data_IF_769839642111
#
_entry.id   IF_769839642111
#
_cell.length_a   1.000
_cell.length_b   1.000
_cell.length_c   1.000
_cell.angle_alpha   90.00
_cell.angle_beta   90.00
_cell.angle_gamma   90.00
#
_symmetry.space_group_name_H-M   'P 1'
#
loop_
_entity.id
_entity.type
_entity.pdbx_description
1 polymer ?
#
# COMPACT_ATOMS: atom_id res chain seq x y z
N UNK A 1 11.74 -19.20 -6.98
CA UNK A 1 10.93 -18.16 -7.19
C UNK A 1 11.16 -17.24 -8.39
N UNK A 2 9.72 -16.75 -8.79
CA UNK A 2 10.08 -15.85 -9.45
C UNK A 2 10.23 -14.23 -8.64
N UNK A 3 11.12 -13.87 -8.74
CA UNK A 3 11.59 -12.28 -8.23
C UNK A 3 10.90 -11.01 -8.37
N UNK A 4 9.83 -10.96 -7.68
CA UNK A 4 8.82 -9.31 -8.64
C UNK A 4 10.00 -8.02 -8.40
N UNK A 5 9.43 -7.50 -9.41
CA UNK A 5 10.14 -5.89 -9.62
C UNK A 5 9.89 -5.30 -8.51
N UNK A 6 10.76 -4.25 -8.14
CA UNK A 6 10.52 -2.95 -6.90
C UNK A 6 8.90 -2.47 -7.30
N UNK A 7 8.88 -2.00 -8.74
CA UNK A 7 7.64 -1.66 -8.76
C UNK A 7 6.71 -2.50 -8.45
N UNK A 8 6.41 -3.89 -9.07
CA UNK A 8 5.41 -5.36 -8.45
C UNK A 8 5.43 -5.51 -7.08
N UNK A 9 6.39 -5.28 -6.72
CA UNK A 9 6.54 -5.23 -4.86
C UNK A 9 5.40 -3.83 -4.44
N UNK A 10 5.97 -2.84 -5.39
CA UNK A 10 5.15 -1.70 -4.71
C UNK A 10 4.21 -1.56 -4.77
N UNK A 11 3.46 -1.93 -5.94
CA UNK A 11 2.07 -2.56 -6.25
C UNK A 11 1.37 -3.56 -5.78
N UNK A 12 1.77 -4.36 -4.91
CA UNK A 12 0.85 -5.53 -4.13
C UNK A 12 1.15 -5.00 -2.82
N UNK A 13 1.82 -4.49 -1.93
CA UNK A 13 1.97 -3.63 -1.13
C UNK A 13 0.80 -2.80 -0.89
N UNK A 14 0.99 -0.93 -2.02
CA UNK A 14 -0.51 -0.53 -2.04
C UNK A 14 -1.75 -1.24 -2.01
N UNK A 15 -1.79 -2.07 -2.70
CA UNK A 15 -3.46 -3.09 -2.99
C UNK A 15 -3.25 -3.73 -1.44
N UNK A 16 -2.65 -4.48 -0.68
CA UNK A 16 -2.69 -4.57 0.55
C UNK A 16 -3.17 -3.60 1.44
N UNK A 17 -2.41 -2.74 1.21
CA UNK A 17 -2.44 -1.71 2.04
C UNK A 17 -3.97 -0.79 2.32
N UNK A 18 -4.58 -1.07 0.84
CA UNK A 18 -6.04 -0.71 0.44
C UNK A 18 -7.46 -2.05 1.23
N UNK A 19 -7.01 -2.76 0.73
CA UNK A 19 -7.53 -4.22 1.77
C UNK A 19 -8.19 -3.88 3.12
N UNK A 20 -6.54 -3.82 3.49
CA UNK A 20 -6.69 -3.83 5.36
C UNK A 20 -7.24 -2.43 5.69
N UNK A 21 -6.96 -1.30 5.09
CA UNK A 21 -7.49 -0.10 5.95
C UNK A 21 -9.35 -0.02 5.28
N UNK A 22 -9.63 -0.79 4.36
CA UNK A 22 -10.95 -1.00 4.12
C UNK A 22 -11.86 -2.08 5.06
N UNK A 23 -10.74 -3.20 5.16
CA UNK A 23 -11.44 -4.03 6.16
C UNK A 23 -11.61 -3.17 8.00
N UNK A 24 -10.79 -2.29 8.16
CA UNK A 24 -10.52 -1.58 9.49
C UNK A 24 -11.70 -0.70 9.45
N UNK A 25 -12.08 0.22 8.17
CA UNK A 25 -13.09 1.26 8.03
C UNK A 25 -14.39 -0.04 8.40
N UNK A 26 -14.78 -0.90 7.82
CA UNK A 26 -15.63 -1.95 8.08
C UNK A 26 -16.03 -2.05 9.70
N UNK A 27 -14.46 -2.77 10.10
CA UNK A 27 -14.53 -2.89 11.36
C UNK A 27 -14.92 -1.87 12.85
N UNK A 28 -14.69 -0.91 12.19
CA UNK A 28 -14.80 0.41 13.15
C UNK A 28 -16.17 0.98 13.17
N UNK A 29 -16.77 0.93 11.78
CA UNK A 29 -18.32 1.28 11.87
C UNK A 29 -19.11 -0.32 12.54
N UNK A 30 -18.40 -0.95 12.76
CA UNK A 30 -19.54 -2.34 14.00
C UNK A 30 -18.65 -1.78 15.56
N UNK A 31 -17.88 -0.81 15.34
CA UNK A 31 -17.21 -0.76 16.90
C UNK A 31 -15.95 -1.64 17.26
N UNK A 32 -15.52 -2.46 16.35
CA UNK A 32 -14.40 -3.85 16.85
C UNK A 32 -13.31 -3.51 16.61
N UNK A 33 -13.21 -2.52 16.47
CA UNK A 33 -11.48 -1.72 16.55
C UNK A 33 -11.70 -0.47 16.81
N UNK A 34 -10.47 0.45 17.55
CA UNK A 34 -10.45 1.65 17.84
C UNK A 34 -10.68 2.34 16.48
N UNK A 35 -10.50 4.10 16.32
CA UNK A 35 -10.27 5.11 15.05
C UNK A 35 -8.98 4.94 14.42
N UNK A 36 -8.08 4.87 16.16
CA UNK A 36 -6.95 4.99 15.78
C UNK A 36 -5.72 3.82 14.89
N UNK A 37 -6.23 2.92 15.03
CA UNK A 37 -6.29 1.47 14.29
C UNK A 37 -6.51 2.12 12.34
N UNK A 38 -8.02 2.91 11.86
CA UNK A 38 -8.63 3.21 10.46
C UNK A 38 -7.00 4.65 10.48
N UNK A 39 -6.74 5.40 11.69
CA UNK A 39 -5.51 6.09 11.10
C UNK A 39 -3.95 5.57 11.09
N UNK A 40 -4.10 4.83 11.63
CA UNK A 40 -2.66 3.91 11.22
C UNK A 40 -2.09 3.07 9.76
N UNK A 41 -4.07 3.09 9.03
CA UNK A 41 -3.81 1.86 7.93
C UNK A 41 -4.17 3.22 7.01
N UNK A 42 -5.04 4.29 6.94
CA UNK A 42 -4.44 5.54 6.47
C UNK A 42 -3.37 5.48 5.97
N UNK A 43 -2.42 6.26 7.05
CA UNK A 43 -0.91 6.43 7.02
C UNK A 43 -0.06 5.31 6.32
N UNK A 44 -0.51 3.78 6.64
CA UNK A 44 0.27 3.15 5.86
C UNK A 44 -0.26 2.87 4.43
N UNK A 45 -1.39 3.52 4.06
CA UNK A 45 -1.89 3.65 2.50
C UNK A 45 -1.34 4.40 1.90
N UNK A 46 -0.98 6.09 2.75
CA UNK A 46 -0.26 7.29 1.84
C UNK A 46 0.63 6.80 1.53
N UNK A 47 1.88 6.08 2.78
CA UNK A 47 3.08 5.45 2.38
C UNK A 47 3.64 4.77 1.00
N UNK A 48 2.11 3.68 1.26
CA UNK A 48 2.31 2.84 0.07
C UNK A 48 1.98 3.51 -1.59
N UNK A 49 1.26 3.90 -1.57
CA UNK A 49 0.94 4.92 -3.06
C UNK A 49 1.86 5.81 -2.92
N UNK A 50 2.82 6.56 -1.73
CA UNK A 50 3.92 7.63 -2.18
C UNK A 50 4.73 6.71 -2.93
N UNK A 51 5.23 5.45 -2.35
CA UNK A 51 6.63 4.74 -3.23
C UNK A 51 5.77 3.81 -4.24
N UNK A 52 4.78 3.52 -4.31
CA UNK A 52 4.31 3.36 -5.73
C UNK A 52 4.60 4.34 -6.57
N UNK A 53 3.91 5.32 -6.80
CA UNK A 53 4.27 6.35 -7.70
C UNK A 53 6.13 6.48 -7.74
N UNK A 54 6.71 6.25 -6.79
CA UNK A 54 8.39 6.17 -7.45
C UNK A 54 8.08 5.72 -8.11
N UNK A 55 8.24 4.35 -7.32
CA UNK A 55 8.69 2.95 -8.36
C UNK A 55 7.75 3.12 -9.58
N UNK A 56 6.79 3.71 -9.92
CA UNK A 56 6.23 3.92 -11.38
C UNK A 56 7.00 4.72 -12.23
N UNK A 57 7.11 6.26 -11.74
CA UNK A 57 8.15 6.95 -12.42
C UNK A 57 9.63 5.95 -12.60
N UNK A 58 10.37 5.02 -11.89
CA UNK A 58 11.52 4.48 -12.11
C UNK A 58 11.80 3.38 -13.18
N UNK A 59 10.16 2.35 -12.96
CA UNK A 59 9.97 2.07 -14.30
C UNK A 59 9.57 2.13 -15.26
N UNK A 60 8.81 3.81 -15.62
CA UNK A 60 8.29 3.81 -17.12
C UNK A 60 9.79 4.40 -17.26
N UNK A 61 10.66 4.80 -16.83
CA UNK A 61 12.19 6.03 -17.40
C UNK A 61 12.72 4.31 -17.64
N UNK A 62 12.40 3.02 -17.50
CA UNK A 62 14.03 1.93 -17.63
C UNK A 62 15.22 1.80 -16.80
N UNK A 63 14.65 3.09 -15.70
CA UNK A 63 15.87 2.80 -14.68
C UNK A 63 15.54 1.81 -13.58
N UNK A 64 14.86 0.44 -13.78
CA UNK A 64 15.09 -0.48 -13.29
C UNK A 64 15.74 -0.88 -12.87
N UNK A 65 16.33 -0.50 -11.64
CA UNK A 65 17.49 -1.48 -11.15
C UNK A 65 17.62 -3.11 -11.08
N UNK A 66 18.71 -3.35 -11.92
CA UNK A 66 19.16 -4.73 -11.81
C UNK A 66 19.90 -4.99 -10.33
#
# INVERSE_FOLDING_TARGET
MVEMTRWEQAQANHKEAERLLHAAEDAYARGSVPEKRVDELKRLRDITLEDLRRCEKDHKSGLTDS
#
